data_IF_917452687602
#
_entry.id   IF_917452687602
#
_cell.length_a   1.000
_cell.length_b   1.000
_cell.length_c   1.000
_cell.angle_alpha   90.00
_cell.angle_beta   90.00
_cell.angle_gamma   90.00
#
_symmetry.space_group_name_H-M   'P 1'
#
loop_
_entity.id
_entity.type
_entity.pdbx_description
1 polymer ?
#
# COMPACT_ATOMS: atom_id res chain seq x y z
N UNK A 1 -5.11 11.76 23.66
CA UNK A 1 -5.72 11.25 22.19
C UNK A 1 -5.13 9.62 22.67
N UNK A 2 -5.89 8.65 21.65
CA UNK A 2 -5.57 7.42 22.08
C UNK A 2 -4.79 7.02 20.77
N UNK A 3 -4.05 5.43 20.95
CA UNK A 3 -3.60 5.29 19.62
C UNK A 3 -3.66 5.13 18.62
N UNK A 4 -3.32 4.68 17.66
CA UNK A 4 -3.88 4.19 16.49
C UNK A 4 -3.11 3.21 15.38
N UNK A 5 -3.98 2.19 14.81
CA UNK A 5 -2.94 1.62 13.89
C UNK A 5 -2.97 1.77 12.83
N UNK A 6 -1.83 1.60 11.72
CA UNK A 6 -1.50 1.75 9.96
C UNK A 6 -1.32 0.23 9.56
N UNK A 7 -1.93 0.10 8.82
CA UNK A 7 -2.09 -1.20 8.38
C UNK A 7 -0.82 -0.72 6.59
N UNK A 8 0.72 -1.63 6.89
CA UNK A 8 1.39 -1.70 5.66
C UNK A 8 1.24 -2.74 4.97
N UNK A 9 0.91 -3.02 3.66
CA UNK A 9 0.34 -4.06 2.95
C UNK A 9 1.74 -3.73 1.44
N UNK A 10 2.78 -2.74 1.67
CA UNK A 10 3.71 -2.42 0.22
C UNK A 10 5.14 -1.86 0.82
N UNK A 11 4.90 -0.32 0.25
CA UNK A 11 6.33 -0.48 0.25
C UNK A 11 5.91 0.64 1.68
N UNK A 12 5.07 0.61 2.62
CA UNK A 12 5.03 0.59 4.38
C UNK A 12 5.68 -0.32 5.13
N UNK A 13 5.90 -1.76 4.35
CA UNK A 13 6.79 -2.35 4.97
C UNK A 13 8.03 -2.62 5.47
N UNK A 14 8.43 -1.70 4.30
CA UNK A 14 10.14 -1.98 4.10
C UNK A 14 10.46 -0.30 4.95
N UNK A 15 9.66 0.39 4.64
CA UNK A 15 9.86 1.80 4.19
C UNK A 15 8.65 2.48 4.95
N UNK A 16 8.70 2.70 6.06
CA UNK A 16 7.26 2.99 7.00
C UNK A 16 7.28 4.82 6.89
N UNK A 17 8.54 5.64 7.46
CA UNK A 17 9.11 6.41 7.74
C UNK A 17 8.65 7.71 8.34
N UNK A 18 7.92 6.83 9.41
CA UNK A 18 7.25 7.61 10.61
C UNK A 18 7.65 6.96 11.72
N UNK A 19 7.41 7.29 12.97
CA UNK A 19 7.61 6.58 14.36
C UNK A 19 6.34 6.05 14.53
N UNK A 20 6.73 4.65 15.50
CA UNK A 20 5.48 3.97 15.92
C UNK A 20 6.37 3.02 17.26
N UNK A 21 5.21 2.48 18.01
CA UNK A 21 5.94 1.93 19.23
C UNK A 21 5.75 0.84 18.91
N UNK A 22 5.28 -0.45 18.18
CA UNK A 22 5.03 -1.48 17.70
C UNK A 22 4.44 -2.06 16.69
N UNK A 23 5.50 -2.67 15.95
CA UNK A 23 5.07 -3.61 14.81
C UNK A 23 4.67 -4.68 15.03
N UNK A 24 3.19 -5.21 14.70
CA UNK A 24 2.65 -6.67 14.53
C UNK A 24 2.58 -6.90 12.94
N UNK A 25 2.64 -8.09 12.87
CA UNK A 25 2.02 -9.11 11.45
C UNK A 25 0.38 -8.98 11.76
N UNK A 26 -0.31 -8.39 10.66
CA UNK A 26 -1.53 -8.79 10.61
C UNK A 26 -2.22 -9.18 9.10
N UNK A 27 -3.48 -9.40 9.48
CA UNK A 27 -3.95 -10.04 8.32
C UNK A 27 -5.29 -9.10 8.06
N UNK A 28 -5.62 -8.71 6.70
CA UNK A 28 -7.09 -8.01 6.76
C UNK A 28 -8.06 -8.83 5.77
N UNK A 29 -8.96 -9.13 6.13
CA UNK A 29 -10.15 -9.77 5.01
C UNK A 29 -10.43 -8.76 4.11
N UNK A 30 -11.25 -9.49 3.17
CA UNK A 30 -11.95 -8.75 2.25
C UNK A 30 -10.97 -7.79 1.59
N UNK A 31 -9.67 -8.06 1.08
CA UNK A 31 -9.15 -7.25 0.07
C UNK A 31 -7.87 -8.30 0.28
N UNK A 32 -6.99 -8.55 -1.25
CA UNK A 32 -5.80 -8.88 -1.92
C UNK A 32 -4.89 -7.60 -2.47
N UNK A 33 -3.84 -8.10 -1.77
CA UNK A 33 -2.52 -7.74 -2.55
C UNK A 33 -2.71 -7.72 -3.86
N UNK A 34 -2.33 -6.74 -4.53
CA UNK A 34 -2.20 -7.12 -6.61
C UNK A 34 -1.73 -5.86 -7.20
N UNK A 35 -0.82 -6.01 -7.95
CA UNK A 35 -0.44 -5.52 -9.11
C UNK A 35 -1.02 -4.68 -9.92
N UNK A 36 -2.16 -3.92 -9.00
CA UNK A 36 -3.50 -3.21 -9.64
C UNK A 36 -3.76 -1.83 -9.82
N UNK A 37 -2.37 -0.73 -9.90
CA UNK A 37 -2.68 0.54 -10.19
C UNK A 37 -1.45 0.50 -10.83
N UNK A 38 -1.64 1.54 -12.10
CA UNK A 38 -0.98 2.22 -12.73
C UNK A 38 -0.20 3.17 -12.15
N UNK A 39 1.27 3.39 -12.31
CA UNK A 39 1.92 4.34 -11.49
C UNK A 39 2.43 5.64 -12.62
N UNK A 40 1.99 6.60 -12.50
CA UNK A 40 2.16 7.58 -13.41
C UNK A 40 3.48 8.45 -12.68
N UNK A 41 3.99 8.34 -11.80
CA UNK A 41 4.90 9.26 -11.05
C UNK A 41 5.75 8.63 -10.91
N UNK A 42 5.84 7.66 -9.51
CA UNK A 42 6.74 7.07 -8.76
C UNK A 42 7.92 5.97 -9.44
N UNK A 43 7.26 5.12 -10.44
CA UNK A 43 7.61 3.75 -11.45
C UNK A 43 6.84 4.14 -12.25
N UNK A 44 6.73 4.60 -12.75
CA UNK A 44 6.54 5.42 -14.50
C UNK A 44 6.14 6.80 -14.84
N UNK A 45 5.52 6.91 -15.90
CA UNK A 45 5.29 8.57 -16.43
C UNK A 45 3.55 8.35 -16.84
N UNK A 46 2.86 9.01 -17.26
CA UNK A 46 1.90 8.93 -17.99
C UNK A 46 1.79 8.38 -18.96
N UNK A 47 3.12 8.54 -19.90
CA UNK A 47 3.61 7.72 -21.34
C UNK A 47 3.80 6.67 -21.14
N UNK A 48 4.46 6.06 -19.75
CA UNK A 48 4.65 4.77 -19.70
C UNK A 48 4.97 4.62 -18.48
N UNK A 49 3.38 4.17 -18.13
CA UNK A 49 3.17 3.67 -16.93
C UNK A 49 3.94 2.65 -16.19
N UNK A 50 4.15 2.94 -15.23
CA UNK A 50 4.79 1.87 -13.90
C UNK A 50 3.50 0.63 -13.68
N UNK A 51 3.19 -0.54 -12.76
CA UNK A 51 2.62 -1.41 -12.30
C UNK A 51 2.98 -1.34 -11.17
N UNK A 52 1.86 -1.08 -9.72
CA UNK A 52 2.66 -1.10 -8.53
C UNK A 52 0.96 -1.65 -7.33
N UNK A 53 1.41 -2.15 -6.27
CA UNK A 53 0.38 -2.50 -5.35
C UNK A 53 -0.44 -1.85 -5.13
N UNK A 54 -1.97 -2.16 -5.13
CA UNK A 54 -3.13 -1.68 -4.12
C UNK A 54 -3.53 -3.32 -3.76
N UNK A 55 -4.56 -2.76 -2.73
CA UNK A 55 -5.21 -3.30 -2.11
C UNK A 55 -6.67 -3.48 -2.50
N UNK A 56 -7.17 -4.64 -3.73
CA UNK A 56 -8.38 -4.72 -4.35
C UNK A 56 -9.33 -5.56 -3.21
N UNK A 57 -10.45 -5.82 -3.68
CA UNK A 57 -11.71 -6.43 -2.93
C UNK A 57 -11.26 -8.00 -3.09
N UNK A 58 -11.93 -8.52 -2.16
CA UNK A 58 -11.70 -9.76 -2.07
C UNK A 58 -10.51 -10.89 -1.46
N UNK A 59 -10.47 -12.15 -0.89
CA UNK A 59 -9.73 -12.59 -0.30
C UNK A 59 -9.09 -12.07 0.74
N UNK A 60 -7.99 -12.15 1.05
CA UNK A 60 -7.36 -11.84 2.45
C UNK A 60 -5.69 -11.23 2.29
N UNK A 61 -5.24 -10.36 3.13
CA UNK A 61 -3.78 -10.10 2.81
C UNK A 61 -3.24 -9.85 4.19
N UNK A 62 -1.87 -10.53 4.25
CA UNK A 62 -0.98 -10.16 5.11
C UNK A 62 0.00 -9.13 4.90
N UNK A 63 0.24 -8.02 5.81
CA UNK A 63 0.76 -7.30 6.13
C UNK A 63 1.51 -7.20 7.52
N UNK A 64 2.11 -5.45 7.45
CA UNK A 64 2.41 -4.99 9.12
C UNK A 64 1.36 -3.98 9.89
N UNK A 65 1.19 -4.18 10.64
CA UNK A 65 0.31 -3.37 11.93
C UNK A 65 1.30 -2.59 12.44
N UNK A 66 1.30 -1.37 12.47
CA UNK A 66 1.79 -0.16 13.05
C UNK A 66 1.30 0.86 14.28
N UNK A 67 1.46 0.23 15.58
CA UNK A 67 0.80 1.27 16.32
C UNK A 67 1.64 2.43 16.50
N UNK A 68 1.00 3.64 16.29
CA UNK A 68 0.89 4.87 16.03
C UNK A 68 1.14 5.51 17.89
N UNK A 69 1.52 6.21 18.42
CA UNK A 69 1.10 6.92 19.30
C UNK A 69 0.23 8.23 18.99
N UNK A 70 -0.69 8.32 20.61
CA UNK A 70 -1.79 9.09 19.96
C UNK A 70 -1.61 11.10 19.51
N UNK A 71 -0.76 10.71 19.90
CA UNK A 71 0.10 12.79 19.90
C UNK A 71 0.48 12.79 18.50
N UNK A 72 0.95 11.93 18.07
CA UNK A 72 1.91 11.36 16.87
C UNK A 72 0.81 11.96 15.60
N UNK A 73 -0.77 11.35 15.77
CA UNK A 73 -1.47 11.14 14.48
C UNK A 73 -1.64 12.16 13.68
N UNK A 74 -1.32 13.35 14.24
CA UNK A 74 -1.91 14.58 12.83
C UNK A 74 -0.30 14.46 12.09
N UNK A 75 0.77 14.28 12.38
CA UNK A 75 2.09 14.10 11.53
C UNK A 75 2.19 13.25 10.76
N UNK A 76 1.95 11.75 11.46
CA UNK A 76 2.26 10.60 10.90
C UNK A 76 0.44 10.34 9.28
N UNK A 77 -0.32 11.05 9.57
CA UNK A 77 -1.37 11.02 8.90
C UNK A 77 -1.43 12.35 8.02
N UNK A 78 -0.89 13.64 7.95
CA UNK A 78 -0.18 14.38 6.94
C UNK A 78 1.07 13.57 6.19
N UNK A 79 1.71 12.97 6.40
CA UNK A 79 3.19 12.14 5.86
C UNK A 79 2.39 10.94 5.06
N UNK A 80 1.51 10.56 5.42
CA UNK A 80 1.09 9.48 5.09
C UNK A 80 0.04 9.47 3.62
N UNK A 81 -0.85 10.71 3.90
CA UNK A 81 -1.75 10.72 2.95
C UNK A 81 -0.32 12.00 1.66
N UNK A 82 0.14 12.69 1.90
CA UNK A 82 1.18 13.35 1.08
C UNK A 82 1.39 11.99 0.40
N UNK A 83 2.36 11.30 0.81
CA UNK A 83 2.92 10.21 0.19
C UNK A 83 2.02 9.18 -0.26
N UNK A 84 0.84 8.56 -0.12
CA UNK A 84 -0.07 8.08 -1.12
C UNK A 84 -1.01 8.10 -1.44
N UNK A 85 -1.42 9.71 -1.26
CA UNK A 85 -3.06 10.37 -2.13
C UNK A 85 -2.18 11.46 -2.94
N UNK A 86 -1.08 11.06 -3.68
CA UNK A 86 -0.46 11.93 -4.37
C UNK A 86 -1.78 12.49 -5.87
N UNK A 87 -2.25 11.13 -6.22
CA UNK A 87 -3.39 10.86 -7.29
C UNK A 87 -4.60 10.66 -7.07
N UNK A 88 -4.78 10.26 -6.05
CA UNK A 88 -5.92 10.12 -5.09
C UNK A 88 -6.80 8.61 -5.46
N UNK A 89 -5.30 7.67 -6.34
CA UNK A 89 -6.14 6.45 -6.64
C UNK A 89 -6.03 5.29 -5.74
N UNK A 90 -5.53 6.07 -4.50
CA UNK A 90 -6.14 5.26 -3.05
C UNK A 90 -6.95 6.08 -2.07
N UNK A 91 -7.85 5.08 -1.43
CA UNK A 91 -8.86 5.34 -0.30
C UNK A 91 -8.15 5.20 0.66
N UNK A 92 -8.26 6.13 1.70
CA UNK A 92 -7.92 6.36 3.40
C UNK A 92 -9.88 5.46 4.14
N UNK A 93 -9.29 4.22 4.58
CA UNK A 93 -10.42 4.07 5.29
C UNK A 93 -9.62 3.10 6.43
N UNK A 94 -10.96 3.02 7.61
CA UNK A 94 -10.81 2.54 8.90
C UNK A 94 -10.80 0.88 8.50
N UNK A 95 -10.37 0.46 8.46
CA UNK A 95 -11.01 -1.29 8.99
C UNK A 95 -10.05 -2.11 9.47
N UNK A 96 -11.01 -3.36 9.76
CA UNK A 96 -10.31 -4.17 10.90
C UNK A 96 -9.66 -5.13 10.41
N UNK A 97 -8.06 -5.20 11.04
CA UNK A 97 -7.03 -6.19 10.80
C UNK A 97 -7.28 -7.12 12.13
N UNK A 98 -6.85 -8.48 11.89
CA UNK A 98 -6.74 -9.19 12.66
C UNK A 98 -5.24 -9.11 13.16
N UNK A 99 -4.39 -8.80 14.63
CA UNK A 99 -3.62 -8.61 14.52
C UNK A 99 -2.72 -10.60 14.81
N UNK A 100 -1.70 -11.01 14.71
CA UNK A 100 -1.46 -12.33 15.19
C UNK A 100 -1.63 -13.06 16.65
N UNK A 101 -1.98 -11.52 17.53
CA UNK A 101 -1.44 -12.02 18.68
C UNK A 101 -2.97 -12.58 19.24
N UNK A 102 -4.10 -12.63 18.30
CA UNK A 102 -4.94 -12.83 18.12
C UNK A 102 -6.29 -11.57 18.56
N UNK A 103 -5.74 -10.72 18.08
CA UNK A 103 -6.68 -9.46 18.58
C UNK A 103 -6.99 -9.03 17.14
N UNK A 104 -8.23 -8.17 17.53
CA UNK A 104 -8.67 -7.60 16.65
C UNK A 104 -8.78 -5.63 16.38
N UNK A 105 -8.19 -5.08 16.21
CA UNK A 105 -7.83 -3.71 15.85
C UNK A 105 -8.36 -2.60 14.67
N UNK A 106 -8.51 -1.36 14.77
CA UNK A 106 -9.45 -0.85 13.19
C UNK A 106 -7.79 0.12 13.17
N UNK A 107 -7.43 -0.04 12.29
CA UNK A 107 -6.51 0.62 11.90
C UNK A 107 -7.05 1.77 10.37
N UNK A 108 -5.41 2.38 9.97
CA UNK A 108 -5.64 3.31 8.91
C UNK A 108 -5.34 2.34 7.36
N UNK A 109 -6.16 2.36 6.85
CA UNK A 109 -5.84 1.49 5.07
C UNK A 109 -5.88 1.97 4.01
N UNK A 110 -4.93 2.20 3.05
CA UNK A 110 -4.74 2.74 1.87
C UNK A 110 -5.28 1.28 0.80
N UNK A 111 -6.74 1.26 0.32
CA UNK A 111 -7.14 0.69 -0.50
C UNK A 111 -7.45 0.91 -2.08
N UNK A 112 -7.37 0.83 -2.88
CA UNK A 112 -7.33 0.86 -4.29
C UNK A 112 -8.89 1.31 -4.71
N UNK A 113 -9.14 2.89 -5.43
CA UNK A 113 -9.95 3.32 -5.68
C UNK A 113 -10.42 2.55 -7.20
N UNK A 114 -11.40 1.70 -7.50
CA UNK A 114 -11.50 1.10 -8.54
C UNK A 114 -12.60 2.09 -9.67
N UNK A 115 -12.22 2.71 -9.29
CA UNK A 115 -13.49 4.17 -10.09
C UNK A 115 -12.63 4.77 -10.53
N UNK A 116 -10.96 4.85 -10.32
CA UNK A 116 -10.27 5.40 -10.56
C UNK A 116 -9.09 5.34 -11.80
N UNK A 117 -8.79 6.23 -12.81
CA UNK A 117 -8.17 5.96 -13.86
C UNK A 117 -7.27 5.02 -13.82
N UNK A 118 -6.37 5.21 -12.67
CA UNK A 118 -5.29 4.27 -12.69
C UNK A 118 -5.43 3.03 -11.93
N UNK A 119 -6.81 2.70 -11.73
CA UNK A 119 -7.10 1.42 -11.63
C UNK A 119 -7.23 0.31 -12.46
N UNK A 120 -5.75 -0.69 -12.39
CA UNK A 120 -5.53 -1.69 -13.57
C UNK A 120 -6.40 -2.78 -13.85
N UNK A 121 -7.25 -2.78 -12.72
CA UNK A 121 -8.03 -4.37 -12.60
C UNK A 121 -7.43 -5.66 -12.60
N UNK A 122 -7.32 -6.46 -12.90
CA UNK A 122 -6.74 -8.18 -12.60
C UNK A 122 -6.22 -8.11 -13.94
N UNK A 123 -4.59 -7.96 -14.17
CA UNK A 123 -3.64 -7.68 -14.67
C UNK A 123 -3.45 -9.18 -15.03
N UNK A 124 -3.36 -10.13 -16.20
CA UNK A 124 -2.37 -11.33 -16.10
C UNK A 124 -0.95 -11.33 -15.77
N UNK A 125 -0.39 -12.46 -15.52
CA UNK A 125 0.99 -12.18 -15.26
C UNK A 125 1.92 -11.49 -16.68
N UNK A 126 1.17 -12.15 -18.08
CA UNK A 126 2.33 -11.30 -18.85
C UNK A 126 1.86 -10.02 -19.46
N UNK A 127 0.39 -9.59 -19.23
CA UNK A 127 0.51 -8.11 -19.22
C UNK A 127 0.92 -7.35 -18.52
N UNK A 128 1.17 -7.80 -16.91
CA UNK A 128 1.42 -6.91 -15.86
C UNK A 128 2.98 -6.74 -16.33
N UNK A 129 3.49 -8.44 -16.69
CA UNK A 129 5.01 -8.01 -16.87
C UNK A 129 5.25 -7.25 -18.38
N UNK A 130 4.49 -7.05 -18.78
CA UNK A 130 5.12 -6.13 -19.79
C UNK A 130 4.62 -4.50 -19.73
N UNK A 131 4.08 -3.94 -18.50
CA UNK A 131 3.91 -2.89 -17.60
C UNK A 131 5.21 -2.51 -16.85
N UNK A 132 5.61 -3.50 -16.34
CA UNK A 132 6.35 -3.43 -15.48
C UNK A 132 7.47 -3.14 -15.99
N UNK A 133 7.87 -3.61 -17.11
CA UNK A 133 9.20 -3.77 -17.94
C UNK A 133 9.49 -2.67 -18.57
N UNK A 134 10.64 -2.32 -18.27
CA UNK A 134 11.32 -0.64 -18.89
C UNK A 134 10.40 0.72 -17.76
N UNK A 135 9.89 0.58 -17.22
CA UNK A 135 8.84 1.60 -16.72
C UNK A 135 9.63 2.65 -15.50
N UNK A 136 10.16 4.01 -15.68
CA UNK A 136 10.79 4.19 -14.98
C UNK A 136 9.76 5.35 -14.44
N UNK A 137 10.16 5.79 -12.72
CA UNK A 137 9.45 6.68 -12.44
C UNK A 137 10.63 7.68 -11.71
N UNK A 138 10.00 8.98 -10.50
CA UNK A 138 10.74 9.54 -9.97
C UNK A 138 11.67 8.82 -8.74
N UNK A 139 10.75 7.82 -8.48
CA UNK A 139 11.07 6.60 -7.48
C UNK A 139 12.06 5.98 -7.47
N UNK A 140 12.37 5.85 -9.51
CA UNK A 140 13.59 4.66 -9.47
C UNK A 140 12.67 3.34 -10.99
N UNK A 141 13.34 2.47 -11.28
CA UNK A 141 12.87 1.36 -11.93
C UNK A 141 11.53 0.72 -11.21
N UNK A 142 10.56 0.28 -12.61
CA UNK A 142 9.38 -0.40 -11.79
C UNK A 142 9.65 -2.14 -11.28
N UNK A 143 10.76 -2.70 -12.25
CA UNK A 143 11.43 -3.85 -12.07
C UNK A 143 11.93 -4.27 -10.59
N UNK A 144 12.50 -2.81 -9.82
CA UNK A 144 13.26 -2.75 -8.41
C UNK A 144 12.15 -2.87 -7.50
N UNK A 145 11.32 -2.31 -7.46
CA UNK A 145 10.23 -2.30 -7.29
C UNK A 145 9.53 -3.53 -6.78
N UNK A 146 9.09 -4.22 -7.56
CA UNK A 146 8.25 -5.64 -8.14
C UNK A 146 9.48 -6.92 -7.51
N UNK A 147 10.59 -6.54 -7.26
CA UNK A 147 11.62 -7.50 -6.70
C UNK A 147 11.77 -7.21 -5.31
N UNK A 148 11.90 -5.95 -4.93
CA UNK A 148 11.96 -5.31 -3.54
C UNK A 148 10.68 -5.98 -2.47
N UNK A 149 9.35 -5.71 -3.68
CA UNK A 149 8.43 -6.55 -2.49
C UNK A 149 8.18 -7.72 -2.58
N UNK A 150 9.13 -8.43 -3.36
CA UNK A 150 8.81 -9.74 -3.07
C UNK A 150 10.02 -10.38 -2.01
N UNK A 151 11.31 -9.94 -2.18
CA UNK A 151 11.80 -10.01 -0.53
C UNK A 151 11.27 -9.58 0.73
N UNK A 152 10.59 -8.77 0.38
CA UNK A 152 10.00 -8.18 1.91
C UNK A 152 8.69 -8.61 2.74
N UNK A 153 8.37 -10.03 1.65
CA UNK A 153 6.93 -10.61 1.99
C UNK A 153 7.13 -11.74 2.51
#
# INVERSE_FOLDING_TARGET
MGDFWVFGYGSLIWRPGFAHVETQRARLHGYRRSLCVYSFVHRGTRERPGLVLGLDRGGSCVGLAFRVPGDLRDEVMAYLRERELVTNVYLERMLKIRLDGGDTVDAVVYIVDRQHEQYAGALDVADAAAVVRGAVGQSGNNEDYVLSTLEHL
#
